data_IF_654035464854
#
_entry.id   IF_654035464854
#
_cell.length_a   1.000
_cell.length_b   1.000
_cell.length_c   1.000
_cell.angle_alpha   90.00
_cell.angle_beta   90.00
_cell.angle_gamma   90.00
#
_symmetry.space_group_name_H-M   'P 1'
#
loop_
_entity.id
_entity.type
_entity.pdbx_description
1 polymer ?
#
# COMPACT_ATOMS: atom_id res chain seq x y z
N UNK A 1 -20.25 -30.40 11.73
CA UNK A 1 -19.47 -31.20 10.91
C UNK A 1 -18.29 -29.97 10.10
N UNK A 2 -17.24 -30.18 10.92
CA UNK A 2 -16.28 -29.53 10.11
C UNK A 2 -15.91 -29.65 9.24
N UNK A 3 -16.69 -29.41 7.49
CA UNK A 3 -15.47 -29.43 6.21
C UNK A 3 -14.75 -28.38 6.12
N UNK A 4 -13.45 -29.16 6.86
CA UNK A 4 -11.73 -28.66 6.80
C UNK A 4 -12.02 -28.58 4.87
N UNK A 5 -12.35 -27.84 4.43
CA UNK A 5 -11.74 -28.11 2.89
C UNK A 5 -10.38 -28.25 2.63
N UNK A 6 -10.31 -29.29 2.41
CA UNK A 6 -8.62 -30.21 2.14
C UNK A 6 -8.08 -29.19 1.02
N UNK A 7 -7.75 -28.21 1.39
CA UNK A 7 -7.24 -27.45 0.02
C UNK A 7 -6.49 -28.02 -1.25
N UNK A 8 -6.13 -29.21 -0.56
CA UNK A 8 -5.07 -30.92 -1.39
C UNK A 8 -5.37 -32.05 -1.19
N UNK A 9 -5.79 -32.61 -1.67
CA UNK A 9 -5.87 -34.33 -0.99
C UNK A 9 -4.74 -34.86 -1.72
N UNK A 10 -3.56 -34.02 -2.70
CA UNK A 10 -2.36 -34.87 -3.21
C UNK A 10 -1.56 -34.29 -2.87
N UNK A 11 -0.86 -34.50 -1.05
CA UNK A 11 -0.08 -33.99 -0.64
C UNK A 11 1.45 -34.97 -0.68
N UNK A 12 0.87 -36.02 -1.42
CA UNK A 12 1.92 -37.43 -1.51
C UNK A 12 2.76 -36.99 -2.76
N UNK A 13 2.10 -35.67 -3.86
CA UNK A 13 2.84 -35.98 -4.85
C UNK A 13 3.40 -34.19 -4.83
N UNK A 14 4.87 -34.16 -4.68
CA UNK A 14 5.19 -32.72 -4.07
C UNK A 14 5.34 -32.07 -5.61
N UNK A 15 5.63 -32.99 -6.75
CA UNK A 15 5.91 -32.46 -7.63
C UNK A 15 4.64 -31.18 -8.57
N UNK A 16 3.32 -32.09 -7.89
CA UNK A 16 1.90 -31.50 -8.90
C UNK A 16 1.77 -30.46 -7.58
N UNK A 17 1.55 -30.52 -6.19
CA UNK A 17 1.51 -29.31 -5.23
C UNK A 17 2.71 -28.13 -5.87
N UNK A 18 4.04 -28.46 -5.97
CA UNK A 18 4.65 -27.35 -6.07
C UNK A 18 4.36 -26.67 -7.62
N UNK A 19 3.90 -27.13 -8.63
CA UNK A 19 3.47 -26.46 -9.72
C UNK A 19 2.14 -25.60 -9.80
N UNK A 20 1.17 -26.11 -8.99
CA UNK A 20 -0.08 -25.42 -8.41
C UNK A 20 0.22 -24.34 -7.22
N UNK A 21 1.25 -24.43 -6.22
CA UNK A 21 1.76 -23.37 -5.45
C UNK A 21 2.48 -21.93 -5.84
N UNK A 22 3.36 -22.97 -6.83
CA UNK A 22 4.38 -21.45 -7.51
C UNK A 22 3.89 -20.53 -8.23
N UNK A 23 2.74 -20.01 -8.83
CA UNK A 23 2.38 -19.20 -9.18
C UNK A 23 1.65 -18.21 -8.38
N UNK A 24 1.13 -18.85 -6.95
CA UNK A 24 1.05 -18.03 -5.43
C UNK A 24 2.24 -17.48 -4.98
N UNK A 25 3.49 -18.00 -5.43
CA UNK A 25 4.56 -18.01 -4.63
C UNK A 25 5.47 -16.40 -5.46
N UNK A 26 5.16 -16.53 -6.86
CA UNK A 26 5.60 -15.52 -8.13
C UNK A 26 4.32 -14.63 -7.54
N UNK A 27 3.06 -14.69 -7.22
CA UNK A 27 2.56 -13.12 -7.40
C UNK A 27 2.75 -12.60 -6.33
N UNK A 28 2.88 -12.89 -5.11
CA UNK A 28 3.19 -12.53 -3.86
C UNK A 28 4.32 -11.87 -3.66
N UNK A 29 5.55 -11.89 -4.20
CA UNK A 29 6.34 -11.50 -4.56
C UNK A 29 6.19 -10.24 -5.40
N UNK A 30 5.52 -10.22 -6.38
CA UNK A 30 4.87 -9.39 -7.40
C UNK A 30 4.14 -7.98 -6.67
N UNK A 31 3.71 -8.76 -5.84
CA UNK A 31 2.51 -7.82 -5.29
C UNK A 31 3.15 -7.01 -4.32
N UNK A 32 4.10 -7.68 -3.64
CA UNK A 32 5.24 -7.17 -2.25
C UNK A 32 6.07 -6.03 -3.28
N UNK A 33 6.62 -6.13 -4.49
CA UNK A 33 7.68 -5.29 -5.09
C UNK A 33 6.31 -4.07 -5.70
N UNK A 34 5.19 -3.76 -5.79
CA UNK A 34 4.34 -3.12 -6.55
C UNK A 34 4.19 -2.29 -4.88
N UNK A 35 3.55 -2.76 -3.95
CA UNK A 35 3.73 -2.21 -2.44
C UNK A 35 4.85 -1.32 -2.76
N UNK A 36 6.48 -1.76 -2.78
CA UNK A 36 7.35 -0.84 -1.91
C UNK A 36 7.65 0.19 -3.55
N UNK A 37 7.49 -0.40 -4.68
CA UNK A 37 7.19 1.27 -5.52
C UNK A 37 6.17 2.10 -5.27
N UNK A 38 4.98 1.77 -4.97
CA UNK A 38 4.49 2.77 -4.21
C UNK A 38 4.84 3.49 -3.28
N UNK A 39 5.17 2.43 -1.95
CA UNK A 39 6.02 3.69 -0.69
C UNK A 39 7.13 4.65 -1.48
N UNK A 40 8.08 4.09 -2.04
CA UNK A 40 9.14 5.07 -2.78
C UNK A 40 8.50 6.08 -3.67
N UNK A 41 7.34 6.07 -4.54
CA UNK A 41 7.22 6.64 -5.02
C UNK A 41 6.61 7.86 -4.60
N UNK A 42 6.06 7.20 -3.17
CA UNK A 42 5.23 8.06 -2.27
C UNK A 42 6.61 9.13 -1.33
N UNK A 43 8.17 8.28 -1.01
CA UNK A 43 8.69 9.19 -0.08
C UNK A 43 9.66 9.87 -0.91
N UNK A 44 9.87 9.98 -1.81
CA UNK A 44 10.57 11.08 -3.64
C UNK A 44 9.01 12.56 -3.07
N UNK A 45 8.09 12.38 -2.94
CA UNK A 45 7.12 13.61 -2.87
C UNK A 45 7.38 13.94 -1.65
N UNK A 46 7.37 13.38 -0.52
CA UNK A 46 6.89 13.37 1.17
C UNK A 46 8.30 13.72 1.95
N UNK A 47 9.79 13.73 1.25
CA UNK A 47 10.75 14.54 2.42
C UNK A 47 10.56 16.23 1.34
N UNK A 48 10.56 16.17 0.09
CA UNK A 48 10.51 17.72 -0.22
C UNK A 48 9.16 18.34 0.35
N UNK A 49 8.07 17.73 0.36
CA UNK A 49 6.84 18.44 1.05
C UNK A 49 7.30 18.77 2.82
N UNK A 50 7.22 17.84 3.34
CA UNK A 50 8.09 17.93 4.46
C UNK A 50 9.12 19.04 4.67
N UNK A 51 10.24 19.22 3.90
CA UNK A 51 11.05 20.35 4.03
C UNK A 51 10.80 21.60 4.00
N UNK A 52 9.82 21.81 2.65
CA UNK A 52 8.98 22.72 2.64
C UNK A 52 8.43 23.80 3.77
N UNK A 53 7.69 22.46 4.75
CA UNK A 53 7.14 22.89 5.97
C UNK A 53 7.80 23.27 6.80
N UNK A 54 9.06 22.31 7.28
CA UNK A 54 10.06 23.12 8.18
C UNK A 54 10.40 24.24 7.93
N UNK A 55 10.56 24.76 6.40
CA UNK A 55 10.85 26.48 5.84
C UNK A 55 9.91 27.22 6.31
N UNK A 56 8.99 26.72 6.13
CA UNK A 56 7.80 27.84 6.46
C UNK A 56 7.25 27.94 7.93
N UNK A 57 7.47 26.99 8.55
CA UNK A 57 7.51 26.98 9.65
C UNK A 57 8.64 27.73 10.76
N UNK A 58 9.65 27.37 10.10
CA UNK A 58 11.02 28.49 10.79
C UNK A 58 11.08 29.93 10.24
N UNK A 59 10.33 30.17 9.17
CA UNK A 59 10.03 31.71 8.66
C UNK A 59 8.71 32.42 9.63
N UNK A 60 7.75 31.23 9.64
CA UNK A 60 6.77 31.99 10.62
C UNK A 60 7.45 32.54 11.98
N UNK A 61 7.91 30.91 12.49
CA UNK A 61 9.01 31.23 13.84
C UNK A 61 9.58 32.46 14.14
N UNK A 62 10.12 33.02 12.87
CA UNK A 62 11.59 34.40 12.86
C UNK A 62 10.33 35.76 12.80
N UNK A 63 9.17 35.52 11.60
CA UNK A 63 8.49 36.97 11.75
C UNK A 63 7.78 37.09 13.31
N UNK A 64 7.38 36.14 13.82
CA UNK A 64 6.34 36.11 15.05
C UNK A 64 8.12 36.56 16.62
N UNK A 65 9.14 36.26 15.79
CA UNK A 65 9.89 36.80 17.16
C UNK A 65 10.31 38.27 16.63
N UNK A 66 10.09 38.57 15.69
CA UNK A 66 9.99 40.21 14.90
C UNK A 66 8.92 41.33 15.05
N UNK A 67 8.05 40.68 15.89
CA UNK A 67 6.20 41.38 15.49
C UNK A 67 6.41 42.54 16.35
N UNK A 68 6.24 43.41 16.18
CA UNK A 68 5.76 45.02 17.17
C UNK A 68 4.72 44.54 18.08
N UNK A 69 3.98 44.21 17.69
CA UNK A 69 2.59 43.71 18.98
C UNK A 69 2.18 42.40 18.74
N UNK A 70 1.61 41.67 19.81
CA UNK A 70 1.03 40.39 20.31
C UNK A 70 -0.07 40.12 18.78
N UNK A 71 -0.79 41.21 18.05
CA UNK A 71 -1.93 40.70 17.58
C UNK A 71 -1.21 40.78 15.75
N UNK A 72 0.21 41.78 15.40
CA UNK A 72 0.75 41.01 14.73
C UNK A 72 1.84 39.47 14.49
N UNK A 73 1.94 38.91 15.34
CA UNK A 73 2.50 38.01 15.78
C UNK A 73 1.32 36.49 15.52
N UNK A 74 0.33 36.97 16.39
CA UNK A 74 -0.77 35.83 15.47
C UNK A 74 -1.42 35.89 14.37
N UNK A 75 -1.00 36.92 13.50
CA UNK A 75 -1.83 36.90 12.13
C UNK A 75 -0.22 35.96 11.50
N UNK A 76 0.64 36.03 11.83
CA UNK A 76 1.98 35.47 10.87
C UNK A 76 1.65 33.48 12.08
N UNK A 77 1.35 33.74 12.56
CA UNK A 77 0.75 32.50 13.33
C UNK A 77 -0.22 31.88 12.31
N UNK A 78 -1.03 32.60 12.47
CA UNK A 78 -2.58 32.20 11.40
C UNK A 78 -2.13 31.94 10.29
N UNK A 79 -1.65 32.77 9.23
CA UNK A 79 -1.12 32.72 7.99
C UNK A 79 -0.30 31.07 7.98
N UNK A 80 0.56 31.11 8.81
CA UNK A 80 1.36 29.80 8.78
C UNK A 80 0.79 28.53 9.04
N UNK A 81 -0.26 28.59 10.01
CA UNK A 81 -1.47 27.66 9.85
C UNK A 81 -1.93 27.19 9.13
N UNK A 82 -2.86 28.04 7.80
CA UNK A 82 -3.47 28.07 6.81
C UNK A 82 -2.53 27.23 5.66
N UNK A 83 -1.06 27.41 5.79
CA UNK A 83 -0.59 26.96 4.92
C UNK A 83 -0.05 25.66 5.47
N UNK A 84 -0.05 25.12 6.67
CA UNK A 84 0.59 24.20 7.31
C UNK A 84 -0.97 23.13 6.96
N UNK A 85 -2.24 23.54 6.75
CA UNK A 85 -3.31 22.68 6.49
C UNK A 85 -3.45 22.19 5.03
N UNK A 86 -2.68 23.24 4.28
CA UNK A 86 -3.17 22.48 2.47
C UNK A 86 -1.22 21.44 2.41
N UNK A 87 -0.67 21.56 3.27
CA UNK A 87 0.17 21.01 2.99
C UNK A 87 0.14 19.61 3.31
N UNK A 88 -0.61 19.29 4.97
CA UNK A 88 -1.04 18.41 5.40
C UNK A 88 -1.97 17.57 4.35
N UNK A 89 -2.92 18.31 3.70
CA UNK A 89 -4.05 17.62 2.82
C UNK A 89 -3.16 17.10 1.74
N UNK A 90 -2.12 17.79 1.28
CA UNK A 90 -1.33 17.01 -0.03
C UNK A 90 -0.58 15.89 0.29
N UNK A 91 -0.23 15.94 1.50
CA UNK A 91 0.52 14.90 2.12
C UNK A 91 -0.65 13.55 2.32
N UNK A 92 -2.02 13.54 2.67
CA UNK A 92 -2.90 12.68 2.62
C UNK A 92 -3.16 12.56 1.31
N UNK A 93 -3.76 12.86 0.35
CA UNK A 93 -3.59 12.94 -0.96
C UNK A 93 -2.19 12.07 -1.77
N UNK A 94 -1.11 12.16 -1.41
CA UNK A 94 -0.36 11.86 -2.16
C UNK A 94 -0.05 10.47 -1.52
N UNK A 95 -0.56 10.12 -0.17
CA UNK A 95 -0.20 8.97 0.64
C UNK A 95 -1.55 7.74 -0.03
N UNK A 96 -2.50 8.34 0.20
CA UNK A 96 -3.65 7.51 -0.94
C UNK A 96 -3.75 6.75 -2.11
N UNK A 97 -2.99 8.37 -3.15
CA UNK A 97 -2.49 8.08 -4.08
C UNK A 97 -1.73 6.96 -4.50
N UNK A 98 -0.47 6.96 -3.59
CA UNK A 98 0.92 5.97 -4.20
C UNK A 98 1.05 4.97 -3.31
N UNK A 99 0.25 4.70 -1.71
CA UNK A 99 0.67 3.95 -0.80
C UNK A 99 -0.78 3.08 -1.45
N UNK A 100 -1.95 3.84 -0.36
CA UNK A 100 -2.96 3.05 -0.73
C UNK A 100 -3.69 2.11 -1.79
N UNK A 101 -3.56 3.08 -2.69
CA UNK A 101 -4.02 2.18 -4.71
C UNK A 101 -3.11 1.62 -4.76
N UNK A 102 -1.59 1.46 -3.86
CA UNK A 102 -0.75 0.40 -4.92
C UNK A 102 -1.48 -0.76 -3.75
N UNK A 103 -1.52 -1.03 -2.53
CA UNK A 103 -1.93 -1.95 -1.52
C UNK A 103 -2.98 -2.62 -2.04
N UNK A 104 -3.77 -1.78 -2.54
CA UNK A 104 -5.40 -2.19 -3.29
C UNK A 104 -4.73 -2.96 -4.69
N UNK A 105 -4.07 -2.62 -5.26
CA UNK A 105 -3.98 -3.35 -6.75
C UNK A 105 -3.28 -4.69 -6.24
N UNK A 106 -2.15 -4.81 -5.58
CA UNK A 106 -1.50 -5.75 -4.94
C UNK A 106 -2.48 -6.62 -4.58
N UNK A 107 -3.22 -6.46 -3.13
CA UNK A 107 -4.13 -7.45 -2.84
C UNK A 107 -5.40 -7.55 -3.97
N UNK A 108 -5.88 -7.03 -4.69
CA UNK A 108 -6.76 -7.37 -5.75
C UNK A 108 -5.95 -8.91 -6.47
N UNK A 109 -4.83 -8.33 -7.12
CA UNK A 109 -3.97 -9.04 -8.26
C UNK A 109 -3.59 -10.40 -7.54
N UNK A 110 -3.46 -10.68 -6.18
CA UNK A 110 -2.99 -11.29 -5.65
C UNK A 110 -4.25 -12.36 -5.32
N UNK A 111 -5.44 -11.90 -5.02
CA UNK A 111 -6.49 -12.71 -4.19
C UNK A 111 -7.01 -13.57 -5.92
N UNK A 112 -6.92 -12.60 -6.91
CA UNK A 112 -7.03 -13.19 -8.05
C UNK A 112 -6.38 -14.40 -8.47
N UNK A 113 -5.15 -14.52 -8.29
CA UNK A 113 -4.79 -15.53 -8.18
C UNK A 113 -4.70 -16.87 -7.50
N UNK A 114 -4.94 -16.48 -6.03
CA UNK A 114 -5.78 -17.49 -5.49
C UNK A 114 -7.05 -18.27 -5.93
N UNK A 115 -8.01 -17.47 -6.27
CA UNK A 115 -9.03 -17.56 -6.95
C UNK A 115 -8.75 -18.67 -8.25
N UNK A 116 -7.60 -18.10 -9.31
CA UNK A 116 -7.40 -19.17 -10.86
C UNK A 116 -6.31 -20.54 -10.02
N UNK A 117 -5.98 -20.30 -8.99
CA UNK A 117 -5.28 -21.74 -8.31
C UNK A 117 -6.18 -22.48 -8.22
N UNK A 118 -7.01 -21.78 -7.39
CA UNK A 118 -7.64 -23.24 -6.54
C UNK A 118 -9.00 -23.64 -7.52
N UNK A 119 -9.18 -22.65 -8.99
CA UNK A 119 -10.41 -23.30 -9.56
C UNK A 119 -9.43 -24.43 -11.00
N UNK A 120 -8.03 -24.00 -11.30
CA UNK A 120 -7.57 -24.59 -11.65
C UNK A 120 -6.98 -26.19 -10.78
N UNK A 121 -6.61 -26.29 -9.41
CA UNK A 121 -6.82 -27.68 -8.44
C UNK A 121 -8.13 -28.27 -8.77
N UNK A 122 -9.37 -27.96 -8.60
CA UNK A 122 -10.57 -28.46 -8.38
C UNK A 122 -10.58 -29.00 -9.93
N UNK A 123 -10.20 -28.49 -10.74
CA UNK A 123 -10.49 -29.10 -12.17
C UNK A 123 -9.79 -30.80 -12.65
N UNK A 124 -8.48 -30.54 -11.75
CA UNK A 124 -7.47 -31.48 -11.79
C UNK A 124 -7.90 -32.51 -11.15
N UNK A 125 -8.69 -32.34 -9.86
CA UNK A 125 -9.38 -33.05 -8.80
C UNK A 125 -10.62 -33.83 -10.28
N UNK A 126 -11.38 -33.26 -10.12
CA UNK A 126 -12.18 -33.70 -11.22
C UNK A 126 -12.15 -34.91 -12.34
N UNK A 127 -10.63 -34.28 -12.73
CA UNK A 127 -10.26 -34.98 -14.20
C UNK A 127 -9.44 -36.72 -13.40
N UNK A 128 -9.38 -36.20 -12.40
CA UNK A 128 -8.98 -38.02 -11.95
C UNK A 128 -9.70 -38.68 -11.52
N UNK A 129 -10.90 -38.18 -10.88
CA UNK A 129 -12.04 -38.69 -10.73
C UNK A 129 -12.70 -39.83 -11.76
N UNK A 130 -12.47 -39.01 -13.09
CA UNK A 130 -13.66 -39.94 -14.19
C UNK A 130 -12.20 -40.78 -15.27
N UNK A 131 -11.49 -41.10 -14.54
CA UNK A 131 -10.23 -41.78 -15.40
C UNK A 131 -9.86 -42.87 -14.18
N UNK A 132 -10.83 -43.04 -13.24
CA UNK A 132 -10.93 -44.72 -12.53
C UNK A 132 -12.07 -45.33 -12.51
#
# INVERSE_FOLDING_TARGET
MNDSVLLFPNILQPTATLKTIAPLGVKFWESQEAVLNGLRQYSEGWFARRQQGTHAALEAARKIGEAATPVDAFREYQDWLNGAMSRLIEDGNAYQQQVLNAGTKATASFSAEVESVAKSASRTYEEQQNVG
#
